data_IF_158273059732
#
_entry.id   IF_158273059732
#
_cell.length_a   1.000
_cell.length_b   1.000
_cell.length_c   1.000
_cell.angle_alpha   90.00
_cell.angle_beta   90.00
_cell.angle_gamma   90.00
#
_symmetry.space_group_name_H-M   'P 1'
#
loop_
_entity.id
_entity.type
_entity.pdbx_description
1 polymer ?
#
# COMPACT_ATOMS: atom_id res chain seq x y z
N UNK A 1 16.47 30.26 14.62
CA UNK A 1 15.51 29.30 14.32
C UNK A 1 16.26 28.22 14.66
N UNK A 2 15.50 27.34 15.64
CA UNK A 2 16.20 25.86 15.45
C UNK A 2 16.77 25.37 14.10
N UNK A 3 17.26 24.82 13.69
CA UNK A 3 17.45 23.77 12.45
C UNK A 3 16.91 22.70 11.98
N UNK A 4 16.36 22.00 13.49
CA UNK A 4 15.59 20.87 13.55
C UNK A 4 14.06 20.64 13.15
N UNK A 5 13.59 21.74 12.83
CA UNK A 5 11.83 21.85 12.76
C UNK A 5 11.95 22.13 11.00
N UNK A 6 11.85 20.98 9.88
CA UNK A 6 11.68 21.12 9.05
C UNK A 6 10.87 19.59 8.64
N UNK A 7 9.67 19.42 9.45
CA UNK A 7 8.41 18.30 9.77
C UNK A 7 7.25 19.36 10.18
N UNK A 8 6.30 18.88 8.83
CA UNK A 8 4.95 19.36 8.98
C UNK A 8 4.30 18.12 9.97
N UNK A 9 4.06 18.82 11.32
CA UNK A 9 3.45 17.49 11.99
C UNK A 9 1.98 17.79 11.64
N UNK A 10 1.05 16.14 11.99
CA UNK A 10 -0.34 16.20 12.24
C UNK A 10 -0.54 16.04 13.15
N UNK A 11 -1.78 16.52 13.55
CA UNK A 11 -2.37 15.94 14.81
C UNK A 11 -3.08 15.03 14.90
N UNK A 12 -3.16 13.89 14.99
CA UNK A 12 -4.43 12.42 14.57
C UNK A 12 -4.03 11.09 15.08
N UNK A 13 -4.49 10.11 14.41
CA UNK A 13 -4.80 8.48 14.80
C UNK A 13 -4.20 8.15 13.46
N UNK A 14 -3.22 6.87 13.58
CA UNK A 14 -2.74 6.45 12.24
C UNK A 14 -4.24 5.49 11.72
N UNK A 15 -4.43 5.55 10.50
CA UNK A 15 -5.76 4.84 10.45
C UNK A 15 -5.56 3.38 9.88
N UNK A 16 -6.39 2.67 10.56
CA UNK A 16 -6.61 1.14 10.57
C UNK A 16 -6.91 0.80 8.51
N UNK A 17 -6.02 0.58 7.97
CA UNK A 17 -6.38 0.61 6.20
C UNK A 17 -6.87 -0.88 6.11
N UNK A 18 -6.52 -1.54 6.56
CA UNK A 18 -7.01 -3.01 6.75
C UNK A 18 -8.41 -3.20 7.58
N UNK A 19 -8.82 -1.99 8.45
CA UNK A 19 -10.46 -2.40 8.98
C UNK A 19 -11.25 -1.31 7.99
N UNK A 20 -10.47 -0.20 7.67
CA UNK A 20 -10.94 0.56 6.21
C UNK A 20 -11.65 -0.18 5.17
N UNK A 21 -10.23 -1.22 4.53
CA UNK A 21 -10.83 -1.95 3.44
C UNK A 21 -11.85 -2.73 3.71
N UNK A 22 -11.98 -3.49 5.18
CA UNK A 22 -13.28 -4.33 5.79
C UNK A 22 -14.35 -3.64 5.65
N UNK A 23 -14.59 -2.49 6.34
CA UNK A 23 -15.40 -1.54 5.99
C UNK A 23 -15.96 -0.93 4.82
N UNK A 24 -15.06 -0.68 3.54
CA UNK A 24 -15.43 -0.76 2.52
C UNK A 24 -15.83 -2.15 1.63
N UNK A 25 -15.65 -3.23 1.95
CA UNK A 25 -16.34 -4.39 1.47
C UNK A 25 -17.85 -4.04 2.03
N UNK A 26 -17.69 -4.05 3.32
CA UNK A 26 -18.97 -4.68 3.62
C UNK A 26 -20.14 -3.48 3.57
N UNK A 27 -19.64 -2.40 3.10
CA UNK A 27 -20.49 -1.27 2.62
C UNK A 27 -20.38 -1.42 0.86
N UNK A 28 -20.01 -2.32 0.25
CA UNK A 28 -19.74 -2.64 -1.25
C UNK A 28 -19.28 -1.02 -2.30
N UNK A 29 -18.31 -0.16 -1.56
CA UNK A 29 -17.49 0.45 -1.83
C UNK A 29 -16.66 0.17 -3.09
N UNK A 30 -16.27 -1.30 -2.54
CA UNK A 30 -15.27 -1.96 -3.56
C UNK A 30 -15.46 -2.25 -4.60
N UNK A 31 -14.90 -2.35 -5.72
CA UNK A 31 -15.14 -2.77 -7.20
C UNK A 31 -14.42 -4.07 -7.48
N UNK A 32 -15.01 -4.72 -8.74
CA UNK A 32 -14.07 -5.11 -9.49
C UNK A 32 -13.39 -4.67 -10.81
N UNK A 33 -12.12 -4.78 -11.14
CA UNK A 33 -11.83 -3.75 -12.15
C UNK A 33 -12.81 -4.28 -13.71
N UNK A 34 -13.17 -3.20 -14.37
CA UNK A 34 -13.74 -3.65 -15.71
C UNK A 34 -13.18 -5.03 -16.36
N UNK A 35 -13.48 -5.64 -16.81
CA UNK A 35 -12.44 -6.65 -17.49
C UNK A 35 -12.65 -6.33 -19.22
N UNK A 36 -13.15 -5.20 -19.48
CA UNK A 36 -12.93 -4.91 -21.01
C UNK A 36 -11.69 -3.43 -20.97
N UNK A 37 -11.54 -3.06 -20.07
CA UNK A 37 -10.58 -2.37 -19.30
C UNK A 37 -9.17 -3.00 -19.36
N UNK A 38 -9.27 -4.04 -18.49
CA UNK A 38 -8.31 -5.13 -18.46
C UNK A 38 -8.07 -6.31 -19.13
N UNK A 39 -8.86 -5.95 -20.56
CA UNK A 39 -8.44 -6.95 -21.85
C UNK A 39 -7.26 -5.72 -23.12
N UNK A 40 -7.11 -4.36 -22.21
CA UNK A 40 -6.26 -3.79 -23.29
C UNK A 40 -4.71 -3.77 -22.41
N UNK A 41 -4.94 -4.65 -21.53
CA UNK A 41 -3.18 -4.14 -20.50
C UNK A 41 -2.85 -5.82 -20.12
N UNK A 42 -1.46 -5.68 -20.47
CA UNK A 42 -0.52 -6.91 -20.04
C UNK A 42 -1.00 -7.40 -19.06
N UNK A 43 -1.22 -8.94 -18.73
CA UNK A 43 -2.04 -9.36 -17.83
C UNK A 43 -0.94 -9.62 -16.34
N UNK A 44 0.31 -9.64 -16.28
CA UNK A 44 1.39 -8.93 -15.58
C UNK A 44 1.18 -7.42 -14.76
N UNK A 45 0.13 -6.89 -15.41
CA UNK A 45 -0.30 -5.46 -14.59
C UNK A 45 -1.33 -5.45 -13.63
N UNK A 46 -2.35 -6.70 -14.07
CA UNK A 46 -3.56 -6.25 -13.42
C UNK A 46 -4.01 -6.58 -12.12
N UNK A 47 -2.96 -6.95 -11.37
CA UNK A 47 -3.04 -6.95 -10.04
C UNK A 47 -3.01 -5.36 -9.52
N UNK A 48 -2.37 -4.45 -10.47
CA UNK A 48 -2.43 -2.82 -9.98
C UNK A 48 -3.83 -2.37 -9.96
N UNK A 49 -4.84 -2.83 -11.17
CA UNK A 49 -5.96 -2.39 -11.02
C UNK A 49 -6.59 -2.93 -10.09
N UNK A 50 -7.05 -3.86 -9.73
CA UNK A 50 -7.00 -4.52 -8.51
C UNK A 50 -7.07 -3.88 -6.96
N UNK A 51 -5.51 -3.41 -6.94
CA UNK A 51 -5.03 -3.00 -5.57
C UNK A 51 -5.77 -1.45 -5.75
N UNK A 52 -5.82 -0.53 -6.83
CA UNK A 52 -6.17 0.69 -7.25
C UNK A 52 -7.65 0.62 -6.93
N UNK A 53 -8.61 -0.36 -7.16
CA UNK A 53 -9.89 -0.93 -6.67
C UNK A 53 -10.01 -1.02 -5.31
N UNK A 54 -9.14 -1.71 -4.96
CA UNK A 54 -9.32 -1.75 -3.38
C UNK A 54 -8.84 -0.57 -2.46
N UNK A 55 -7.86 0.17 -2.85
CA UNK A 55 -7.69 1.57 -2.01
C UNK A 55 -8.76 2.74 -2.77
N UNK A 56 -9.51 2.40 -3.62
CA UNK A 56 -10.51 3.79 -4.00
C UNK A 56 -11.61 3.38 -2.83
N UNK A 57 -11.64 2.12 -2.73
CA UNK A 57 -12.75 1.78 -1.92
C UNK A 57 -12.45 1.87 -0.15
N UNK A 58 -10.84 2.28 -0.12
CA UNK A 58 -10.52 2.45 0.97
C UNK A 58 -10.67 4.20 1.10
N UNK A 59 -10.30 4.75 0.32
CA UNK A 59 -10.07 5.73 0.20
C UNK A 59 -12.07 6.62 0.05
N UNK A 60 -12.81 5.90 -0.11
CA UNK A 60 -14.32 5.89 -0.18
C UNK A 60 -14.78 5.85 1.04
N UNK A 61 -14.40 4.93 1.97
CA UNK A 61 -14.53 4.59 3.17
C UNK A 61 -14.61 5.47 4.26
N UNK A 62 -13.37 6.15 3.85
CA UNK A 62 -12.83 6.89 4.84
C UNK A 62 -13.78 8.43 4.72
N UNK A 63 -14.07 8.35 3.52
CA UNK A 63 -15.12 9.74 3.11
C UNK A 63 -16.19 9.61 3.58
N UNK A 64 -16.88 8.66 4.05
CA UNK A 64 -18.08 8.61 4.46
C UNK A 64 -18.09 8.47 5.99
N UNK A 65 -17.03 8.11 6.44
CA UNK A 65 -16.62 8.13 7.89
C UNK A 65 -16.63 9.86 8.46
N UNK A 66 -15.53 10.43 7.62
CA UNK A 66 -15.44 12.06 7.59
C UNK A 66 -16.54 12.86 7.44
N UNK A 67 -17.78 12.57 6.54
CA UNK A 67 -18.56 13.07 6.10
C UNK A 67 -19.76 12.96 7.76
N UNK A 68 -19.81 11.72 8.23
CA UNK A 68 -20.70 11.03 9.38
C UNK A 68 -20.26 11.95 10.57
N UNK A 69 -19.24 12.14 10.80
CA UNK A 69 -18.62 12.67 11.82
C UNK A 69 -18.46 14.45 12.34
N UNK A 70 -18.66 15.02 11.47
CA UNK A 70 -18.94 16.04 11.01
C UNK A 70 -17.98 17.15 12.33
N UNK A 71 -16.60 16.84 11.96
CA UNK A 71 -15.18 17.26 12.39
C UNK A 71 -15.22 18.21 11.43
N UNK A 72 -15.08 19.59 11.61
CA UNK A 72 -14.72 19.98 10.62
C UNK A 72 -13.44 20.53 10.34
N UNK A 73 -12.69 20.34 8.85
CA UNK A 73 -11.06 20.29 8.27
C UNK A 73 -10.94 18.72 9.21
N UNK A 74 -11.48 17.79 9.36
CA UNK A 74 -11.14 16.46 9.67
C UNK A 74 -10.58 15.54 8.04
N UNK A 75 -9.82 15.19 7.96
CA UNK A 75 -9.18 14.94 6.71
C UNK A 75 -8.15 13.44 7.09
N UNK A 76 -7.81 12.60 5.96
CA UNK A 76 -7.12 11.69 5.74
C UNK A 76 -6.02 11.97 5.22
N UNK A 77 -4.82 11.84 5.64
CA UNK A 77 -3.30 12.39 4.94
C UNK A 77 -2.06 11.20 5.55
N UNK A 78 -1.20 11.02 4.81
CA UNK A 78 -0.55 10.01 4.96
C UNK A 78 0.92 10.84 6.14
N UNK A 79 1.59 9.70 6.87
CA UNK A 79 2.59 10.28 8.01
C UNK A 79 3.52 9.34 7.72
N UNK A 80 5.25 9.45 7.89
CA UNK A 80 6.15 8.67 8.23
C UNK A 80 6.11 7.35 9.19
N UNK A 81 6.41 6.46 9.12
CA UNK A 81 6.31 5.33 10.16
C UNK A 81 7.43 4.48 10.47
N UNK A 82 7.91 5.01 9.25
CA UNK A 82 9.22 4.30 8.99
C UNK A 82 10.67 5.07 8.15
N UNK A 83 11.91 4.84 7.32
CA UNK A 83 12.36 5.69 6.81
C UNK A 83 11.61 5.08 5.21
N UNK A 84 10.80 4.39 5.08
CA UNK A 84 10.69 3.55 3.81
C UNK A 84 9.06 3.64 3.70
N UNK A 85 8.54 3.50 5.01
CA UNK A 85 7.01 3.03 5.38
C UNK A 85 6.60 4.19 5.54
N UNK A 86 5.27 4.77 4.96
CA UNK A 86 4.24 5.12 5.19
C UNK A 86 2.69 4.59 5.87
N UNK A 87 1.87 5.53 6.58
CA UNK A 87 0.66 5.24 6.87
C UNK A 87 -0.48 6.18 6.80
N UNK A 88 -1.63 5.98 6.40
CA UNK A 88 -2.86 6.99 6.44
C UNK A 88 -2.93 7.12 7.78
N UNK A 89 -3.10 8.75 8.36
CA UNK A 89 -3.44 9.39 9.61
C UNK A 89 -4.91 9.91 9.42
N UNK A 90 -5.77 9.91 10.41
CA UNK A 90 -7.20 10.41 10.42
C UNK A 90 -6.39 11.95 11.27
N UNK A 91 -6.02 13.04 10.20
CA UNK A 91 -6.05 14.30 10.56
C UNK A 91 -6.58 15.17 10.98
N UNK A 92 -6.95 15.30 12.49
CA UNK A 92 -7.51 16.48 13.44
C UNK A 92 -7.25 17.80 12.97
N UNK A 93 -8.15 18.75 13.10
CA UNK A 93 -7.70 20.20 12.70
C UNK A 93 -6.84 20.68 14.62
N UNK A 94 -6.15 21.75 14.38
CA UNK A 94 -5.61 21.85 15.53
C UNK A 94 -6.28 22.55 17.32
N UNK A 95 -7.90 22.58 16.93
CA UNK A 95 -8.27 23.41 18.27
C UNK A 95 -8.68 21.94 18.97
N UNK A 96 -9.18 20.45 18.18
CA UNK A 96 -9.03 19.10 18.52
C UNK A 96 -7.84 19.05 19.96
N UNK A 97 -6.64 19.45 20.26
CA UNK A 97 -6.10 19.55 20.83
C UNK A 97 -6.17 19.66 22.39
N UNK A 98 -5.63 18.82 23.07
CA UNK A 98 -6.58 18.89 24.86
C UNK A 98 -6.03 19.65 25.46
N UNK A 99 -5.28 21.15 24.89
CA UNK A 99 -4.99 22.12 25.25
C UNK A 99 -5.79 23.56 24.84
N UNK A 100 -6.77 23.06 23.81
CA UNK A 100 -6.99 24.41 23.20
C UNK A 100 -8.60 23.85 22.80
N UNK A 101 -9.16 22.87 23.53
CA UNK A 101 -10.36 21.74 22.90
C UNK A 101 -11.40 22.49 23.85
N UNK A 102 -12.60 22.83 22.96
CA UNK A 102 -14.01 23.06 23.64
C UNK A 102 -14.54 22.13 24.35
N UNK A 103 -15.16 21.73 24.96
CA UNK A 103 -16.57 21.08 25.67
C UNK A 103 -17.32 20.35 24.69
N UNK A 104 -17.88 20.96 23.32
CA UNK A 104 -18.43 20.63 21.56
C UNK A 104 -17.25 19.86 21.28
N UNK A 105 -15.51 20.61 20.94
CA UNK A 105 -14.91 19.41 20.00
C UNK A 105 -14.57 17.79 21.03
N UNK A 106 -15.05 18.15 22.21
CA UNK A 106 -14.68 16.77 23.02
C UNK A 106 -15.56 15.50 22.78
N UNK A 107 -16.92 16.26 22.81
CA UNK A 107 -17.91 15.08 22.29
C UNK A 107 -17.76 14.99 20.64
N UNK A 108 -17.69 15.43 19.90
CA UNK A 108 -17.22 15.25 18.65
C UNK A 108 -16.07 14.34 18.31
N UNK A 109 -14.93 13.96 19.37
CA UNK A 109 -14.22 13.72 19.21
C UNK A 109 -14.08 12.17 19.91
N UNK A 110 -14.87 12.22 20.67
CA UNK A 110 -15.31 11.06 21.47
C UNK A 110 -16.24 10.03 20.62
N UNK A 111 -16.93 10.58 19.72
CA UNK A 111 -17.98 10.10 18.99
C UNK A 111 -16.69 9.82 17.66
N UNK A 112 -16.23 10.51 17.29
CA UNK A 112 -14.98 10.01 16.47
C UNK A 112 -14.27 8.67 16.46
N UNK A 113 -13.94 8.53 18.16
CA UNK A 113 -13.07 7.67 18.44
C UNK A 113 -13.81 6.22 18.57
N UNK A 114 -15.28 6.46 18.76
CA UNK A 114 -15.50 5.28 18.81
C UNK A 114 -16.35 4.57 17.82
N UNK A 115 -16.26 5.37 16.67
CA UNK A 115 -16.40 5.06 15.25
C UNK A 115 -14.85 4.29 14.42
N UNK A 116 -13.73 4.73 14.99
CA UNK A 116 -12.54 4.62 14.34
C UNK A 116 -12.10 3.40 15.55
N UNK A 117 -12.47 3.11 16.78
CA UNK A 117 -12.08 2.09 17.91
C UNK A 117 -11.15 2.38 18.57
N UNK A 118 -10.89 3.93 18.38
CA UNK A 118 -9.78 4.27 19.31
C UNK A 118 -10.18 4.42 21.14
N UNK A 119 -9.32 4.93 21.91
CA UNK A 119 -9.88 5.31 23.12
C UNK A 119 -8.38 6.09 23.84
N UNK A 120 -7.57 6.12 22.93
CA UNK A 120 -6.57 7.11 23.34
C UNK A 120 -6.72 8.78 22.94
N UNK A 121 -6.05 9.60 23.69
CA UNK A 121 -5.79 11.17 22.88
C UNK A 121 -5.07 10.98 21.65
N UNK A 122 -4.83 12.11 20.95
CA UNK A 122 -4.68 12.43 19.94
C UNK A 122 -3.10 12.73 19.82
N UNK A 123 -2.30 11.95 18.54
CA UNK A 123 -0.95 12.65 19.13
C UNK A 123 -0.18 12.93 17.82
N UNK A 124 0.81 13.84 17.89
CA UNK A 124 1.42 14.28 16.63
C UNK A 124 2.43 13.43 15.74
N UNK A 125 2.18 13.23 14.55
CA UNK A 125 3.12 12.72 13.57
C UNK A 125 3.33 13.17 12.32
N UNK A 126 5.03 12.56 12.32
CA UNK A 126 5.32 13.59 11.10
C UNK A 126 4.79 13.71 9.74
N UNK A 127 4.38 14.29 8.82
CA UNK A 127 3.67 14.12 7.54
C UNK A 127 4.82 13.64 6.91
N UNK A 128 3.83 12.60 5.97
CA UNK A 128 5.01 12.56 4.95
C UNK A 128 4.87 13.94 3.42
N UNK A 129 4.26 14.69 3.39
CA UNK A 129 4.54 16.13 2.88
C UNK A 129 5.84 16.64 2.77
N UNK A 130 6.90 16.40 3.94
CA UNK A 130 7.77 16.99 4.11
C UNK A 130 9.37 15.74 3.90
N UNK A 131 10.14 15.95 4.29
CA UNK A 131 11.65 15.51 4.00
C UNK A 131 11.16 14.41 5.22
N UNK A 132 11.86 13.14 5.27
CA UNK A 132 11.69 11.92 6.27
C UNK A 132 12.38 12.84 8.04
N UNK A 133 11.67 12.56 8.92
CA UNK A 133 12.01 13.02 10.17
C UNK A 133 13.61 12.16 10.02
N UNK A 134 14.18 13.41 10.47
CA UNK A 134 15.91 12.69 11.34
C UNK A 134 15.84 11.25 12.18
N UNK A 135 14.90 11.22 13.26
CA UNK A 135 14.59 10.49 14.10
C UNK A 135 14.22 9.25 13.48
N UNK A 136 13.39 9.03 12.16
CA UNK A 136 13.07 8.26 11.32
C UNK A 136 14.16 7.24 10.65
N UNK A 137 15.28 8.30 9.99
CA UNK A 137 16.22 8.08 9.12
C UNK A 137 17.24 6.99 9.48
N UNK A 138 17.02 5.94 8.67
CA UNK A 138 17.86 4.75 8.73
C UNK A 138 17.32 3.42 9.88
N UNK A 139 15.84 3.91 10.09
CA UNK A 139 14.73 2.97 10.59
C UNK A 139 14.18 2.32 9.57
N UNK A 140 14.70 1.27 9.19
CA UNK A 140 14.00 0.74 8.26
C UNK A 140 12.75 -0.25 8.32
N UNK A 141 12.30 -0.69 10.07
CA UNK A 141 11.07 -1.05 9.68
C UNK A 141 10.21 -0.08 10.72
N UNK A 142 9.28 -0.19 10.32
CA UNK A 142 7.91 0.50 11.20
C UNK A 142 8.01 -0.23 12.33
N UNK A 143 7.63 0.43 13.47
CA UNK A 143 6.06 -0.30 14.82
C UNK A 143 5.89 -1.76 14.08
N UNK A 144 5.87 -2.30 14.54
CA UNK A 144 4.34 -3.79 14.24
C UNK A 144 3.40 -3.39 14.23
N UNK A 145 2.81 -3.00 15.36
CA UNK A 145 1.35 -2.11 15.37
C UNK A 145 0.92 -1.22 14.00
N UNK A 146 1.47 -0.36 13.99
CA UNK A 146 1.58 0.50 12.45
C UNK A 146 1.70 -0.18 11.57
N UNK A 147 2.70 -1.15 11.11
CA UNK A 147 2.46 -1.72 10.32
C UNK A 147 1.84 -2.97 9.83
N UNK A 148 0.92 -3.54 10.45
CA UNK A 148 -0.20 -4.49 10.74
C UNK A 148 -1.25 -3.67 10.45
N UNK A 149 -1.49 -2.54 10.34
CA UNK A 149 -2.37 -1.51 9.93
C UNK A 149 -2.53 -1.23 8.38
N UNK A 150 -1.20 -1.35 7.53
CA UNK A 150 -1.64 -0.99 6.59
C UNK A 150 -1.56 -1.82 5.70
N UNK A 151 -2.78 -1.42 4.15
CA UNK A 151 -3.22 -1.88 3.37
C UNK A 151 -2.05 -3.04 2.84
N UNK A 152 -0.99 -2.54 2.46
CA UNK A 152 0.14 -3.08 1.88
C UNK A 152 0.39 -5.20 2.61
N UNK A 153 -0.08 -5.21 3.91
CA UNK A 153 -0.21 -6.18 4.70
C UNK A 153 -1.11 -6.85 4.55
N UNK A 154 -2.02 -6.55 3.79
CA UNK A 154 -3.44 -7.58 3.11
C UNK A 154 -3.06 -8.55 2.29
N UNK A 155 -3.40 -9.75 2.90
CA UNK A 155 -3.23 -10.87 1.97
C UNK A 155 -3.66 -10.69 0.16
N UNK A 156 -2.83 -11.01 -0.02
CA UNK A 156 -3.01 -11.21 -1.90
C UNK A 156 -2.73 -9.67 -2.44
N UNK A 157 -1.77 -9.09 -1.24
CA UNK A 157 -1.58 -7.56 -1.96
C UNK A 157 -0.24 -7.55 -2.40
N UNK A 158 0.42 -7.97 -3.85
CA UNK A 158 1.58 -7.85 -4.30
C UNK A 158 2.62 -6.64 -4.15
N UNK A 159 3.72 -6.94 -3.54
CA UNK A 159 4.81 -5.70 -3.25
C UNK A 159 5.40 -6.29 -4.31
N UNK A 160 5.71 -5.00 -5.75
CA UNK A 160 6.32 -4.82 -6.91
C UNK A 160 7.58 -4.85 -6.99
N UNK A 161 8.14 -4.87 -5.71
CA UNK A 161 10.04 -5.02 -5.56
C UNK A 161 10.12 -6.41 -5.30
N UNK A 162 9.78 -7.55 -6.58
CA UNK A 162 10.67 -8.17 -7.35
C UNK A 162 11.43 -7.08 -7.76
N UNK A 163 12.44 -6.92 -7.72
CA UNK A 163 13.68 -7.18 -8.91
C UNK A 163 13.76 -8.04 -9.58
N UNK A 164 13.15 -7.83 -10.52
CA UNK A 164 13.13 -8.59 -11.75
C UNK A 164 14.71 -8.55 -12.26
N UNK A 165 15.83 -9.33 -11.60
CA UNK A 165 16.48 -9.85 -12.52
C UNK A 165 16.19 -10.37 -13.56
N UNK A 166 16.45 -9.37 -14.97
CA UNK A 166 16.42 -9.34 -16.06
C UNK A 166 17.78 -10.11 -15.98
N UNK A 167 17.39 -11.20 -16.41
CA UNK A 167 18.95 -12.10 -16.03
C UNK A 167 19.87 -11.26 -17.43
N UNK A 168 20.74 -10.78 -16.84
CA UNK A 168 21.77 -10.08 -16.97
C UNK A 168 22.46 -11.68 -17.98
N UNK A 169 22.02 -11.97 -18.96
CA UNK A 169 22.87 -12.91 -19.54
C UNK A 169 24.24 -12.21 -19.77
N UNK A 170 24.94 -12.24 -18.66
CA UNK A 170 26.60 -12.05 -19.13
C UNK A 170 27.07 -12.70 -20.95
N UNK A 171 27.46 -12.08 -21.32
CA UNK A 171 27.83 -13.12 -22.37
C UNK A 171 29.45 -12.80 -21.77
N UNK A 172 29.72 -13.82 -21.16
CA UNK A 172 30.98 -13.93 -21.03
C UNK A 172 31.70 -14.46 -22.08
N UNK A 173 32.60 -13.33 -22.73
CA UNK A 173 33.13 -13.75 -23.04
C UNK A 173 34.43 -14.32 -22.75
N UNK A 174 34.49 -15.27 -23.53
CA UNK A 174 35.48 -16.25 -24.12
C UNK A 174 35.84 -15.65 -25.01
N UNK A 175 37.17 -15.03 -25.30
CA UNK A 175 38.59 -14.85 -26.09
C UNK A 175 38.82 -16.77 -26.30
N UNK A 176 38.53 -16.70 -27.39
CA UNK A 176 38.93 -17.60 -28.27
C UNK A 176 39.42 -17.12 -29.86
N UNK A 177 40.61 -16.47 -29.86
CA UNK A 177 41.04 -15.98 -30.98
C UNK A 177 41.46 -17.69 -32.03
N UNK A 178 41.32 -18.24 -33.01
CA UNK A 178 41.57 -19.03 -33.36
C UNK A 178 41.01 -19.27 -35.21
N UNK A 179 41.35 -18.99 -35.92
CA UNK A 179 40.77 -18.95 -37.24
C UNK A 179 40.16 -20.00 -37.97
N UNK A 180 39.54 -19.65 -39.22
CA UNK A 180 39.77 -20.34 -40.75
C UNK A 180 38.51 -21.28 -40.35
N UNK A 181 37.44 -21.33 -41.11
CA UNK A 181 37.31 -21.00 -42.59
C UNK A 181 35.97 -20.95 -42.99
N UNK A 182 35.64 -20.10 -44.20
CA UNK A 182 33.92 -20.63 -45.23
C UNK A 182 34.33 -21.76 -45.11
N UNK A 183 33.14 -22.37 -45.28
CA UNK A 183 31.47 -22.37 -45.86
C UNK A 183 30.42 -23.63 -45.37
N UNK A 184 29.71 -23.17 -46.32
CA UNK A 184 28.13 -24.09 -45.97
C UNK A 184 27.04 -23.85 -44.85
N UNK A 185 26.01 -23.64 -45.77
CA UNK A 185 24.75 -23.87 -45.42
C UNK A 185 24.60 -24.89 -44.53
N UNK A 186 23.17 -24.91 -44.12
CA UNK A 186 22.11 -25.45 -43.79
C UNK A 186 20.98 -25.26 -42.99
N UNK A 187 19.68 -24.92 -43.13
CA UNK A 187 18.55 -24.58 -42.40
C UNK A 187 18.56 -25.90 -41.11
N UNK A 188 17.81 -25.69 -40.52
CA UNK A 188 17.26 -26.51 -39.55
C UNK A 188 16.14 -25.94 -38.29
N UNK A 189 15.25 -25.91 -38.11
CA UNK A 189 14.34 -25.49 -37.91
C UNK A 189 14.34 -26.79 -36.82
N UNK A 190 14.22 -26.02 -35.25
CA UNK A 190 14.20 -27.17 -34.04
C UNK A 190 12.44 -26.69 -33.35
N UNK A 191 11.69 -27.77 -33.15
CA UNK A 191 10.59 -27.22 -32.36
C UNK A 191 10.95 -26.90 -30.93
N UNK A 192 10.19 -25.89 -30.30
CA UNK A 192 9.75 -25.29 -29.14
C UNK A 192 8.73 -26.28 -28.23
N UNK A 193 9.54 -27.25 -27.78
CA UNK A 193 8.25 -28.65 -27.05
C UNK A 193 8.26 -27.24 -25.68
N UNK A 194 6.56 -26.97 -25.18
CA UNK A 194 5.52 -26.53 -24.15
C UNK A 194 5.54 -27.35 -23.47
N UNK A 195 6.52 -27.95 -21.84
CA UNK A 195 5.94 -28.61 -21.13
C UNK A 195 5.13 -27.81 -20.83
N UNK A 196 4.10 -29.33 -20.55
CA UNK A 196 2.91 -29.21 -19.80
C UNK A 196 2.48 -28.91 -18.01
N UNK A 197 2.03 -28.14 -17.62
CA UNK A 197 2.17 -27.29 -16.61
C UNK A 197 0.66 -28.17 -16.14
N UNK A 198 1.02 -29.41 -15.32
CA UNK A 198 -0.14 -30.12 -14.61
C UNK A 198 -0.48 -29.51 -13.20
N UNK A 199 -2.01 -28.70 -13.43
CA UNK A 199 -2.17 -28.29 -12.05
C UNK A 199 -3.04 -29.24 -11.27
N UNK A 200 -2.65 -29.74 -10.28
CA UNK A 200 -3.44 -30.46 -9.22
C UNK A 200 -4.55 -30.00 -8.40
N UNK A 201 -5.72 -29.73 -8.77
CA UNK A 201 -6.84 -29.13 -7.83
C UNK A 201 -7.41 -30.47 -7.71
N UNK A 202 -7.66 -30.59 -6.20
CA UNK A 202 -8.41 -31.32 -5.90
C UNK A 202 -8.47 -30.95 -3.61
N UNK A 203 -9.38 -31.14 -2.95
CA UNK A 203 -10.70 -31.16 -3.07
C UNK A 203 -11.44 -30.65 -1.66
N UNK A 204 -12.86 -30.02 -1.53
CA UNK A 204 -13.59 -29.77 -0.86
C UNK A 204 -14.29 -31.19 -0.23
N UNK A 205 -13.93 -31.44 1.24
CA UNK A 205 -14.72 -32.41 2.02
C UNK A 205 -15.49 -31.83 2.98
N UNK A 206 -16.66 -31.85 2.80
CA UNK A 206 -17.73 -31.67 3.81
C UNK A 206 -18.44 -33.16 3.96
N UNK A 207 -18.52 -33.32 5.20
CA UNK A 207 -19.25 -34.41 6.17
C UNK A 207 -18.94 -34.47 7.54
N UNK A 208 -19.53 -34.44 8.49
CA UNK A 208 -21.00 -34.42 9.03
C UNK A 208 -20.82 -33.61 10.21
#
# INVERSE_FOLDING_TARGET
>A
MDPDIDVCMLLGYPADEIWLLETAQVRQLVSQPDPKRLAKFDPRVHFQFVQNELWNGVMEAAREIIDECRIPNLRLRTIWISDRCTLMCWSLPAHMWHKRRTPEDTKLLEKFKEIIGETKEPRFWPSSSGAVPMKLRGQLKPPERLFMMAISNHPGWVDDYVDVEIGRIHPDSDDSDDGLDEDSYEDSDDDFKLGSLKVKAQGSGASS
#
